data_IF_099449236853
#
_entry.id   IF_099449236853
#
_cell.length_a   1.000
_cell.length_b   1.000
_cell.length_c   1.000
_cell.angle_alpha   90.00
_cell.angle_beta   90.00
_cell.angle_gamma   90.00
#
_symmetry.space_group_name_H-M   'P 1'
#
loop_
_entity.id
_entity.type
_entity.pdbx_description
1 polymer ?
#
# COMPACT_ATOMS: atom_id res chain seq x y z
N UNK A 1 6.13 17.01 -1.50
CA UNK A 1 7.24 15.93 -1.30
C UNK A 1 6.34 14.78 -0.63
N UNK A 2 7.24 13.68 -1.10
CA UNK A 2 7.00 12.40 -0.15
C UNK A 2 7.55 11.94 1.16
N UNK A 3 6.71 11.59 1.83
CA UNK A 3 6.54 11.43 3.10
C UNK A 3 6.75 9.66 3.36
N UNK A 4 7.45 9.35 4.16
CA UNK A 4 7.83 7.50 4.34
C UNK A 4 7.24 7.46 5.98
N UNK A 5 5.98 6.73 6.29
CA UNK A 5 6.72 6.27 7.76
C UNK A 5 6.83 4.52 7.92
N UNK A 6 7.13 4.15 8.89
CA UNK A 6 7.37 2.77 9.16
C UNK A 6 6.55 2.68 10.67
N UNK A 7 5.96 1.54 10.31
CA UNK A 7 4.80 0.99 11.31
C UNK A 7 4.97 -0.50 11.58
N UNK A 8 5.24 -0.69 13.41
CA UNK A 8 5.00 -2.13 13.58
C UNK A 8 3.73 -2.79 13.76
N UNK A 9 4.39 -4.18 13.22
CA UNK A 9 3.08 -5.01 13.03
C UNK A 9 3.36 -6.24 13.34
N UNK A 10 2.89 -6.74 13.70
CA UNK A 10 2.71 -8.47 14.45
C UNK A 10 4.07 -8.43 15.73
N UNK A 11 4.92 -9.50 15.39
CA UNK A 11 5.89 -9.07 16.26
C UNK A 11 6.88 -8.52 15.96
N UNK A 12 7.42 -9.04 14.61
CA UNK A 12 8.66 -8.60 14.46
C UNK A 12 8.41 -7.79 12.92
N UNK A 13 7.59 -7.40 12.12
CA UNK A 13 7.00 -7.09 10.73
C UNK A 13 7.00 -5.19 11.03
N UNK A 14 7.19 -5.05 9.74
CA UNK A 14 7.32 -3.79 9.21
C UNK A 14 6.16 -3.48 8.04
N UNK A 15 5.33 -2.35 8.02
CA UNK A 15 4.54 -1.86 7.61
C UNK A 15 5.18 -0.65 6.87
N UNK A 16 5.08 -0.53 5.29
CA UNK A 16 5.51 1.39 5.04
C UNK A 16 4.12 1.67 4.79
N UNK A 17 4.16 3.20 4.93
CA UNK A 17 3.35 4.02 4.71
C UNK A 17 3.86 5.56 3.63
N UNK A 18 3.04 5.26 2.60
CA UNK A 18 3.83 6.39 1.77
C UNK A 18 2.86 7.70 1.60
N UNK A 19 3.26 8.96 1.93
CA UNK A 19 2.45 10.51 1.88
C UNK A 19 2.87 11.07 0.95
N UNK A 20 2.07 11.39 -0.13
CA UNK A 20 2.25 12.52 -1.15
C UNK A 20 1.47 13.41 -0.39
N UNK A 21 1.94 14.68 0.70
CA UNK A 21 1.46 15.90 0.65
C UNK A 21 0.78 17.15 0.09
N UNK A 22 1.61 16.80 -1.38
CA UNK A 22 0.85 17.87 -1.99
C UNK A 22 -0.19 17.22 -2.80
N UNK A 23 -0.71 16.10 -2.83
CA UNK A 23 -1.31 15.91 -3.36
C UNK A 23 -2.23 15.07 -2.91
N UNK A 24 -2.48 15.09 -1.45
CA UNK A 24 -3.03 14.75 -0.34
C UNK A 24 -3.18 12.94 -0.10
N UNK A 25 -2.54 12.11 -1.05
CA UNK A 25 -2.39 10.69 -1.36
C UNK A 25 -1.70 9.47 -0.40
N UNK A 26 -2.08 8.98 0.22
CA UNK A 26 -2.10 7.81 1.31
C UNK A 26 -1.96 6.39 0.25
N UNK A 27 -0.39 5.59 0.67
CA UNK A 27 -0.55 4.42 -0.10
C UNK A 27 0.08 3.71 1.09
N UNK A 28 -0.08 2.36 1.49
CA UNK A 28 0.36 1.93 2.34
C UNK A 28 0.54 0.13 1.44
N UNK A 29 2.17 0.07 2.17
CA UNK A 29 2.66 -1.38 1.17
C UNK A 29 2.75 -2.20 2.55
N UNK A 30 2.34 -3.64 1.73
CA UNK A 30 2.33 -5.07 2.51
C UNK A 30 1.70 -5.05 4.32
N UNK A 31 0.33 -4.48 4.16
CA UNK A 31 -0.12 -4.38 5.84
C UNK A 31 -0.58 -5.20 6.10
N UNK A 32 0.37 -6.05 6.82
CA UNK A 32 0.13 -7.94 7.35
C UNK A 32 -1.32 -7.54 8.43
N UNK A 33 -1.10 -6.39 9.03
CA UNK A 33 -2.14 -6.14 10.13
C UNK A 33 -3.14 -4.99 9.49
N UNK A 34 -4.78 -4.83 9.44
CA UNK A 34 -5.06 -3.79 9.78
C UNK A 34 -4.94 -2.23 10.68
N UNK A 35 -5.18 -3.16 11.94
CA UNK A 35 -5.69 -2.08 13.19
C UNK A 35 -4.02 -1.22 13.50
N UNK A 36 -3.10 -1.74 13.31
CA UNK A 36 -1.69 -0.46 13.36
C UNK A 36 -1.79 0.64 11.87
N UNK A 37 -2.40 0.33 10.93
CA UNK A 37 -2.64 0.92 9.65
C UNK A 37 -3.60 2.23 10.42
N UNK A 38 -5.03 1.54 10.50
CA UNK A 38 -6.46 1.96 10.95
C UNK A 38 -6.18 3.06 12.10
N UNK A 39 -5.12 3.25 13.32
CA UNK A 39 -4.47 3.82 14.27
C UNK A 39 -3.90 4.92 13.62
N UNK A 40 -2.74 4.57 13.12
CA UNK A 40 -1.87 5.41 12.32
C UNK A 40 -2.76 6.46 11.18
N UNK A 41 -3.68 5.81 10.82
CA UNK A 41 -4.22 7.27 9.78
C UNK A 41 -5.13 7.49 10.82
N UNK A 42 -5.73 7.14 11.77
CA UNK A 42 -7.20 8.19 11.84
C UNK A 42 -6.26 9.25 13.20
N UNK A 43 -5.28 9.12 13.32
CA UNK A 43 -4.39 10.19 14.52
C UNK A 43 -3.85 10.93 13.40
N UNK A 44 -3.53 10.72 12.34
CA UNK A 44 -3.28 11.81 11.38
C UNK A 44 -4.28 12.15 10.76
N UNK A 45 -5.40 11.58 10.80
CA UNK A 45 -6.70 12.24 10.26
C UNK A 45 -6.15 11.96 8.05
N UNK A 46 -5.90 11.27 8.10
CA UNK A 46 -5.72 10.57 6.75
C UNK A 46 -6.62 9.71 5.67
N UNK A 47 -6.51 9.39 4.88
CA UNK A 47 -7.68 8.67 4.13
C UNK A 47 -6.44 7.83 3.46
N UNK A 48 -7.00 6.22 3.26
CA UNK A 48 -5.83 5.57 2.66
C UNK A 48 -6.76 5.53 0.98
N UNK A 49 -5.97 5.55 0.21
CA UNK A 49 -5.71 6.02 -1.20
C UNK A 49 -5.43 4.19 -1.77
N UNK A 50 -4.12 3.86 -1.37
CA UNK A 50 -4.17 2.63 -2.23
C UNK A 50 -3.20 1.81 -1.45
N UNK A 51 -3.48 -0.28 -1.54
CA UNK A 51 -2.94 -1.02 -0.92
C UNK A 51 -1.84 -1.41 -1.77
N UNK A 52 -0.44 -1.76 -1.22
CA UNK A 52 0.28 -2.33 -2.68
C UNK A 52 1.14 -3.44 -1.88
N UNK A 53 0.74 -4.40 -2.46
CA UNK A 53 1.23 -5.81 -2.08
C UNK A 53 2.25 -6.20 -2.95
N UNK A 54 3.36 -6.82 -2.28
CA UNK A 54 4.53 -7.39 -3.27
C UNK A 54 4.52 -8.93 -3.37
N UNK A 55 3.76 -9.40 -2.15
CA UNK A 55 3.80 -11.28 -2.44
C UNK A 55 2.42 -11.25 -1.66
N UNK A 56 1.93 -12.74 -1.45
CA UNK A 56 0.78 -13.18 -0.70
C UNK A 56 1.11 -13.70 0.44
N UNK A 57 1.94 -13.43 0.88
CA UNK A 57 2.59 -14.28 2.09
C UNK A 57 1.06 -13.59 3.42
N UNK A 58 0.40 -14.35 4.41
CA UNK A 58 -0.13 -13.63 5.57
C UNK A 58 0.06 -12.34 5.97
N UNK A 59 1.35 -12.15 6.36
CA UNK A 59 2.17 -10.82 7.28
C UNK A 59 2.03 -9.93 6.19
N UNK A 60 2.04 -10.24 4.98
CA UNK A 60 2.33 -9.00 4.18
C UNK A 60 0.96 -8.83 3.35
N UNK A 61 -0.46 -9.35 3.55
CA UNK A 61 -1.99 -8.82 3.07
C UNK A 61 -2.82 -9.45 4.18
N UNK A 62 -2.41 -9.28 5.02
CA UNK A 62 -3.38 -10.08 5.89
C UNK A 62 -4.45 -8.73 6.53
N UNK A 63 -3.74 -7.89 6.48
CA UNK A 63 -4.83 -6.54 6.60
C UNK A 63 -5.90 -5.87 5.15
N UNK A 64 -5.66 -6.52 4.13
CA UNK A 64 -6.03 -6.00 3.01
C UNK A 64 -7.53 -5.54 3.66
N UNK A 65 -8.19 -7.15 3.35
CA UNK A 65 -9.63 -6.99 3.33
C UNK A 65 -10.53 -5.74 3.97
N UNK A 66 -9.89 -5.66 5.27
CA UNK A 66 -10.71 -4.79 6.34
C UNK A 66 -10.40 -3.54 6.04
N UNK A 67 -8.81 -2.92 5.41
CA UNK A 67 -8.83 -1.70 4.79
C UNK A 67 -9.20 -1.33 3.58
N UNK A 68 -9.14 -2.29 2.31
CA UNK A 68 -10.59 -1.98 1.30
C UNK A 68 -11.87 -1.75 1.93
N UNK A 69 -11.97 -2.50 2.45
CA UNK A 69 -13.62 -1.98 3.34
C UNK A 69 -13.62 -0.81 3.71
N UNK A 70 -12.93 -0.30 4.13
CA UNK A 70 -13.39 0.93 5.31
C UNK A 70 -12.45 1.98 4.70
N UNK A 71 -11.18 1.61 3.74
CA UNK A 71 -11.05 3.04 2.98
C UNK A 71 -11.56 3.76 1.15
N UNK A 72 -11.87 1.77 1.28
CA UNK A 72 -12.04 1.56 -0.44
C UNK A 72 -11.10 1.88 -1.48
N UNK A 73 -10.05 1.58 -0.79
CA UNK A 73 -8.58 1.85 -1.54
C UNK A 73 -8.67 1.24 -2.80
N UNK A 74 -7.59 1.27 -3.85
CA UNK A 74 -7.37 0.74 -4.89
C UNK A 74 -6.38 -0.46 -4.40
N UNK A 75 -6.07 -1.70 -4.38
CA UNK A 75 -5.20 -2.68 -4.66
C UNK A 75 -4.37 -2.96 -5.29
N UNK A 76 -3.01 -3.07 -5.45
CA UNK A 76 -2.15 -2.91 -6.64
C UNK A 76 -1.58 -4.14 -6.02
N UNK A 77 -0.95 -5.44 -7.07
CA UNK A 77 0.07 -6.46 -6.61
C UNK A 77 0.71 -6.94 -8.08
N UNK A 78 1.59 -7.51 -8.03
CA UNK A 78 2.21 -7.98 -9.37
C UNK A 78 1.39 -9.02 -9.73
N UNK A 79 1.84 -9.50 -11.48
CA UNK A 79 0.81 -10.14 -11.58
C UNK A 79 1.05 -11.36 -11.59
N UNK A 80 1.82 -12.15 -11.33
CA UNK A 80 2.28 -13.39 -11.15
C UNK A 80 1.52 -13.60 -9.69
N UNK A 81 1.22 -12.92 -9.00
CA UNK A 81 0.01 -13.32 -7.67
C UNK A 81 -1.28 -12.87 -7.54
N UNK A 82 -1.80 -12.88 -8.95
CA UNK A 82 -3.29 -13.13 -9.41
C UNK A 82 -4.11 -13.90 -8.66
N UNK A 83 -3.38 -14.99 -8.66
CA UNK A 83 -4.02 -16.15 -7.95
C UNK A 83 -4.61 -16.24 -6.77
N UNK A 84 -3.36 -15.86 -6.17
CA UNK A 84 -2.99 -15.81 -4.72
C UNK A 84 -3.72 -14.71 -3.50
N UNK A 85 -3.97 -13.47 -4.62
CA UNK A 85 -4.34 -12.05 -4.00
C UNK A 85 -5.45 -12.21 -4.42
N UNK A 86 -6.78 -11.82 -3.70
CA UNK A 86 -8.02 -11.73 -3.88
C UNK A 86 -8.09 -9.80 -4.26
N UNK A 87 -9.15 -9.72 -5.13
CA UNK A 87 -9.48 -8.06 -4.98
C UNK A 87 -8.34 -6.96 -5.82
N UNK A 88 -7.93 -7.68 -5.92
CA UNK A 88 -6.72 -6.58 -7.37
C UNK A 88 -7.42 -6.05 -7.93
N UNK A 89 -7.20 -4.32 -7.74
CA UNK A 89 -7.50 -3.83 -9.10
C UNK A 89 -6.58 -3.00 -9.96
N UNK A 90 -5.66 -3.25 -9.52
CA UNK A 90 -4.39 -3.14 -10.95
C UNK A 90 -3.12 -4.06 -10.74
N UNK A 91 -2.78 -4.95 -11.34
CA UNK A 91 -1.62 -6.11 -11.76
C UNK A 91 -0.60 -5.33 -12.49
N UNK A 92 0.42 -5.52 -12.03
CA UNK A 92 1.98 -5.21 -12.16
C UNK A 92 2.50 -6.24 -12.87
N UNK A 93 3.38 -5.98 -13.92
CA UNK A 93 4.40 -6.90 -14.75
C UNK A 93 5.80 -6.88 -14.37
N UNK A 94 6.63 -7.64 -14.51
CA UNK A 94 7.71 -7.27 -14.52
C UNK A 94 8.21 -6.40 -15.35
N UNK A 95 9.13 -5.20 -15.18
CA UNK A 95 9.59 -3.94 -15.76
C UNK A 95 8.40 -3.07 -16.45
N UNK A 96 7.49 -3.35 -15.39
CA UNK A 96 6.46 -2.31 -15.66
C UNK A 96 6.28 -1.06 -14.60
N UNK A 97 6.01 -0.06 -14.91
CA UNK A 97 6.91 1.12 -14.10
C UNK A 97 4.95 1.21 -13.92
N UNK A 98 4.43 2.11 -12.61
CA UNK A 98 3.36 2.68 -12.05
C UNK A 98 3.44 3.83 -11.49
N UNK A 99 2.56 4.72 -11.31
CA UNK A 99 2.76 5.82 -10.33
C UNK A 99 1.97 5.28 -8.76
N UNK A 100 2.50 5.14 -8.08
CA UNK A 100 2.45 4.90 -6.66
C UNK A 100 2.13 6.39 -6.38
N UNK A 101 1.18 6.79 -5.11
CA UNK A 101 0.76 8.23 -5.04
C UNK A 101 1.42 9.22 -6.02
N UNK A 102 0.94 8.93 -6.83
CA UNK A 102 0.76 9.89 -8.32
C UNK A 102 2.32 9.75 -8.64
N UNK A 103 3.03 9.32 -7.97
CA UNK A 103 4.28 9.31 -8.38
C UNK A 103 4.75 7.73 -9.19
N UNK A 104 6.06 8.01 -10.11
CA UNK A 104 6.65 7.52 -10.34
C UNK A 104 7.43 6.17 -9.80
N UNK A 105 7.05 5.01 -9.51
CA UNK A 105 7.70 4.19 -8.90
C UNK A 105 9.41 3.34 -9.22
N UNK A 106 9.84 3.86 -10.59
CA UNK A 106 11.31 3.72 -11.12
C UNK A 106 11.39 5.10 -11.99
N UNK A 107 13.04 5.61 -11.91
CA UNK A 107 13.36 6.12 -12.88
C UNK A 107 12.64 7.35 -12.77
N UNK A 108 12.04 7.82 -11.56
CA UNK A 108 11.38 9.28 -11.68
C UNK A 108 12.24 10.07 -11.64
N UNK A 109 13.19 10.07 -11.50
CA UNK A 109 14.03 10.81 -11.76
C UNK A 109 14.52 11.25 -12.93
N UNK A 110 14.32 10.41 -14.11
CA UNK A 110 14.36 10.90 -15.80
C UNK A 110 13.34 11.75 -15.76
N UNK A 111 12.44 12.70 -14.84
CA UNK A 111 11.60 13.46 -15.23
C UNK A 111 12.44 15.20 -14.93
#
# INVERSE_FOLDING_TARGET
MLKIFIINALSDNYIYLLRNEHKNITSVIDPGEAEPVINFLNNKRWNLDEVINTHHHHDHVGGNAKLLDIYKSKLIAPIYENDRISNIDILVSDNETINICLLYTSDAADE
#
